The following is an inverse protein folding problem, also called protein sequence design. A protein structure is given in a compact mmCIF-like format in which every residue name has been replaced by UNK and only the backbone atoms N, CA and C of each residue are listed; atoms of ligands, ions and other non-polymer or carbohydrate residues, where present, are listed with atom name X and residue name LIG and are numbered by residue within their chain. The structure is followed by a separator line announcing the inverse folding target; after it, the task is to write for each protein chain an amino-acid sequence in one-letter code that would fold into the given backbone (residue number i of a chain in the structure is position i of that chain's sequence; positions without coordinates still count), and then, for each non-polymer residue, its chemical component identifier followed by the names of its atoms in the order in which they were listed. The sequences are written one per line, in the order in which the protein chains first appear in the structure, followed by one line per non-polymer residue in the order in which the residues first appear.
data_IF_332989313785
#
_entry.id   IF_332989313785
#
_cell.length_a   1.000
_cell.length_b   1.000
_cell.length_c   1.000
_cell.angle_alpha   90.00
_cell.angle_beta   90.00
_cell.angle_gamma   90.00
#
_symmetry.space_group_name_H-M   'P 1'
#
loop_
_entity.id
_entity.type
_entity.pdbx_description
1 polymer ?
#
# COMPACT_ATOMS: atom_id res chain seq x y z
N UNK A 1 12.80 8.72 12.91
CA UNK A 1 11.71 7.12 12.97
C UNK A 1 12.79 6.32 12.49
N UNK A 2 13.14 6.09 11.17
CA UNK A 2 13.93 5.26 11.20
C UNK A 2 15.49 4.98 12.00
N UNK A 3 16.11 6.03 12.33
CA UNK A 3 17.16 6.19 13.15
C UNK A 3 16.46 5.05 14.73
N UNK A 4 15.65 5.48 15.10
CA UNK A 4 15.25 4.03 16.09
C UNK A 4 15.82 2.72 15.24
N UNK A 5 16.32 1.69 15.92
CA UNK A 5 16.55 0.35 15.53
C UNK A 5 15.44 -0.33 15.92
N UNK A 6 14.83 -0.04 17.02
CA UNK A 6 13.33 -1.28 17.10
C UNK A 6 12.20 -0.92 15.88
N UNK A 7 12.33 0.15 15.43
CA UNK A 7 11.48 -0.20 14.61
C UNK A 7 11.31 -1.22 13.51
N UNK A 8 10.40 -1.80 13.54
CA UNK A 8 10.85 -3.31 12.67
C UNK A 8 10.06 -2.96 10.83
N UNK A 9 8.43 -2.11 11.51
CA UNK A 9 7.65 -2.06 9.98
C UNK A 9 7.64 -0.58 10.34
N UNK A 10 6.85 -0.25 9.08
CA UNK A 10 6.92 0.91 8.33
C UNK A 10 5.49 1.03 7.51
N UNK A 11 4.13 1.53 8.01
CA UNK A 11 3.11 1.99 7.64
C UNK A 11 2.86 3.01 6.74
N UNK A 12 2.26 3.48 5.46
CA UNK A 12 1.68 4.39 5.37
C UNK A 12 -0.04 4.79 5.72
N UNK A 13 -0.07 5.75 6.36
CA UNK A 13 -1.98 5.74 6.48
C UNK A 13 -2.43 6.94 6.50
N UNK A 14 -3.54 7.11 5.45
CA UNK A 14 -3.88 9.02 6.03
C UNK A 14 -4.92 9.27 6.89
N UNK A 15 -5.15 10.63 7.14
CA UNK A 15 -6.50 10.59 8.10
C UNK A 15 -7.66 10.00 7.51
N UNK A 16 -7.79 9.49 6.53
CA UNK A 16 -9.13 9.01 5.80
C UNK A 16 -8.98 7.32 5.85
N UNK A 17 -8.21 6.85 6.69
CA UNK A 17 -8.27 5.64 7.06
C UNK A 17 -8.73 5.22 8.38
N UNK A 18 -8.85 4.06 8.36
CA UNK A 18 -9.45 3.55 9.78
C UNK A 18 -8.94 2.09 10.08
N UNK A 19 -8.24 1.41 11.36
CA UNK A 19 -8.20 0.15 11.15
C UNK A 19 -9.64 -1.08 11.17
N UNK A 20 -9.10 -2.02 10.52
CA UNK A 20 -10.36 -3.13 10.46
C UNK A 20 -10.19 -4.29 11.68
N UNK A 21 -9.01 -4.11 12.42
CA UNK A 21 -9.13 -5.15 13.03
C UNK A 21 -8.13 -4.51 14.56
N UNK A 22 -7.94 -5.15 15.76
CA UNK A 22 -7.17 -4.17 17.02
C UNK A 22 -5.23 -4.10 16.50
N UNK A 23 -5.47 -3.21 17.09
CA UNK A 23 -3.46 -3.28 17.54
C UNK A 23 -2.42 -4.58 17.26
N UNK A 24 -3.30 -5.98 18.44
CA UNK A 24 -2.97 -6.90 18.98
C UNK A 24 -3.00 -7.74 17.95
N UNK A 25 -4.00 -8.07 16.80
CA UNK A 25 -4.11 -8.89 15.99
C UNK A 25 -3.24 -8.16 14.46
N UNK A 26 -2.90 -7.02 14.06
CA UNK A 26 -2.56 -6.62 13.57
C UNK A 26 -0.82 -6.53 13.70
N UNK A 27 -0.58 -7.06 14.95
CA UNK A 27 0.91 -6.74 15.71
C UNK A 27 1.35 -8.41 15.16
N UNK A 28 0.37 -9.23 16.13
CA UNK A 28 0.87 -10.71 15.87
C UNK A 28 0.72 -11.30 14.34
N UNK A 29 -0.30 -10.15 13.70
CA UNK A 29 0.04 -10.72 12.20
C UNK A 29 1.18 -10.40 11.30
N UNK A 30 1.75 -9.58 11.94
CA UNK A 30 3.37 -9.16 11.44
C UNK A 30 4.35 -9.37 11.90
N UNK A 31 4.43 -10.45 12.80
CA UNK A 31 5.41 -11.04 13.12
C UNK A 31 5.29 -12.67 14.08
N UNK A 32 4.48 -13.42 12.47
CA UNK A 32 4.03 -14.40 12.71
C UNK A 32 4.95 -15.18 12.30
N UNK A 33 5.56 -15.85 12.93
CA UNK A 33 7.00 -16.97 12.43
C UNK A 33 6.63 -18.08 11.54
N UNK A 34 5.12 -18.18 11.39
CA UNK A 34 4.36 -19.05 10.62
C UNK A 34 4.60 -18.36 9.23
N UNK A 35 5.02 -17.40 8.93
CA UNK A 35 4.90 -16.52 7.69
C UNK A 35 6.28 -16.03 6.88
N UNK A 36 6.66 -16.31 7.75
CA UNK A 36 8.53 -16.20 7.60
C UNK A 36 8.60 -16.54 6.12
N UNK A 37 9.22 -15.80 5.22
CA UNK A 37 9.83 -15.64 3.63
C UNK A 37 10.46 -17.61 3.79
N UNK A 38 10.90 -17.94 2.54
CA UNK A 38 11.79 -18.86 2.40
C UNK A 38 13.22 -18.48 2.66
N UNK A 39 13.74 -17.13 3.01
CA UNK A 39 14.94 -16.63 3.67
C UNK A 39 14.86 -16.51 5.02
N UNK A 40 13.59 -17.13 6.01
CA UNK A 40 13.66 -17.18 7.49
C UNK A 40 13.41 -15.40 7.01
N UNK A 41 12.63 -13.95 6.80
CA UNK A 41 12.28 -13.40 6.43
C UNK A 41 11.77 -12.53 6.84
N UNK A 42 10.77 -11.72 7.69
CA UNK A 42 9.58 -11.36 7.37
C UNK A 42 9.36 -10.04 6.03
N UNK A 43 8.31 -10.23 5.62
CA UNK A 43 7.68 -9.49 4.17
C UNK A 43 6.93 -8.27 4.32
N UNK A 44 7.72 -7.74 3.46
CA UNK A 44 6.53 -6.33 3.24
C UNK A 44 5.38 -6.68 2.28
N UNK A 45 4.29 -5.61 3.19
CA UNK A 45 2.78 -5.69 1.98
C UNK A 45 2.78 -4.69 0.92
N UNK A 46 3.25 -4.50 -0.02
CA UNK A 46 2.71 -3.33 -1.06
C UNK A 46 2.30 -4.49 -2.28
N UNK A 47 1.36 -3.37 -2.88
CA UNK A 47 0.92 -4.09 -3.98
C UNK A 47 1.82 -4.26 -5.06
N UNK A 48 2.30 -4.83 -6.36
CA UNK A 48 2.80 -4.43 -7.17
C UNK A 48 2.67 -5.78 -8.44
N UNK A 49 2.29 -4.66 -9.53
CA UNK A 49 1.27 -5.31 -10.72
C UNK A 49 2.19 -4.41 -12.05
N UNK A 50 2.38 -5.65 -12.58
CA UNK A 50 3.11 -5.58 -14.19
C UNK A 50 2.04 -5.39 -15.24
N UNK A 51 0.81 -5.69 -15.31
CA UNK A 51 -0.46 -5.81 -16.46
C UNK A 51 -1.37 -5.02 -16.14
N UNK A 52 -1.22 -3.68 -15.77
CA UNK A 52 -2.17 -2.79 -15.84
C UNK A 52 -2.34 -1.88 -17.10
N UNK A 53 -3.75 -2.05 -17.39
CA UNK A 53 -4.19 -1.29 -18.79
C UNK A 53 -2.95 0.12 -18.94
N UNK A 54 -3.25 0.88 -17.80
CA UNK A 54 -2.46 2.07 -17.76
C UNK A 54 -0.79 2.35 -17.77
N UNK A 55 -0.19 0.84 -17.56
CA UNK A 55 1.07 1.26 -17.36
C UNK A 55 2.04 1.46 -18.40
N UNK A 56 1.88 1.60 -19.58
CA UNK A 56 2.45 2.29 -20.35
C UNK A 56 2.47 4.03 -20.33
N UNK A 57 1.25 4.24 -20.18
CA UNK A 57 1.04 6.24 -20.36
C UNK A 57 1.76 6.51 -18.75
N UNK A 58 1.40 5.35 -17.94
CA UNK A 58 2.83 5.80 -16.43
C UNK A 58 4.05 5.90 -16.40
N UNK A 59 4.64 4.75 -17.24
CA UNK A 59 5.98 4.67 -17.62
C UNK A 59 6.47 5.66 -18.06
N UNK A 60 5.62 6.48 -19.09
CA UNK A 60 6.07 7.21 -20.00
C UNK A 60 5.64 8.75 -19.93
N UNK A 61 4.83 9.28 -18.14
CA UNK A 61 4.53 10.08 -17.52
C UNK A 61 5.50 11.13 -17.70
N UNK A 62 6.50 10.89 -17.81
CA UNK A 62 7.44 11.51 -17.71
C UNK A 62 8.67 11.99 -18.59
N UNK A 63 8.18 11.45 -19.90
CA UNK A 63 8.98 11.48 -21.46
C UNK A 63 9.28 10.45 -21.70
N UNK A 64 9.41 10.12 -22.93
CA UNK A 64 9.85 9.21 -23.90
C UNK A 64 11.17 8.46 -23.14
N UNK A 65 11.32 7.38 -23.00
CA UNK A 65 12.63 6.84 -22.79
C UNK A 65 13.35 7.39 -21.43
N UNK A 66 12.81 8.36 -20.62
CA UNK A 66 13.35 9.04 -19.45
C UNK A 66 13.69 7.52 -18.50
N UNK A 67 12.79 6.58 -18.24
CA UNK A 67 13.51 5.78 -17.37
C UNK A 67 14.43 4.60 -17.79
N UNK A 68 14.92 4.66 -19.06
CA UNK A 68 16.29 4.26 -19.41
C UNK A 68 17.06 4.52 -19.09
N UNK A 69 17.92 3.75 -19.71
CA UNK A 69 18.48 2.71 -18.99
C UNK A 69 18.39 2.17 -17.78
N UNK A 70 17.66 2.67 -17.00
CA UNK A 70 17.85 2.25 -15.50
C UNK A 70 16.66 1.10 -15.21
N UNK A 71 15.31 1.55 -15.44
CA UNK A 71 14.13 0.94 -15.23
C UNK A 71 13.53 0.60 -17.02
N UNK A 72 13.44 -0.98 -17.55
CA UNK A 72 13.21 -1.10 -18.76
C UNK A 72 11.94 -1.59 -18.35
N UNK A 73 11.22 -1.33 -19.57
CA UNK A 73 9.42 -1.17 -19.44
C UNK A 73 9.49 -2.57 -18.96
N UNK A 74 9.25 -3.68 -19.13
CA UNK A 74 9.25 -5.38 -18.53
C UNK A 74 9.72 -5.14 -16.84
N UNK A 75 10.53 -4.45 -16.44
CA UNK A 75 10.79 -4.09 -15.27
C UNK A 75 9.96 -3.18 -14.35
N UNK A 76 9.07 -2.05 -14.92
CA UNK A 76 8.21 -1.27 -14.36
C UNK A 76 7.01 -1.75 -13.36
N UNK A 77 6.75 -1.63 -12.55
CA UNK A 77 5.64 -1.80 -11.98
C UNK A 77 4.77 -0.63 -11.14
N UNK A 78 3.42 -0.63 -10.87
CA UNK A 78 2.47 0.07 -10.35
C UNK A 78 2.15 -0.50 -9.47
N UNK A 79 1.26 -0.01 -8.41
CA UNK A 79 0.78 -0.35 -7.14
C UNK A 79 0.14 0.72 -6.40
N UNK A 80 -0.44 0.67 -5.40
CA UNK A 80 -1.29 1.58 -4.24
C UNK A 80 0.02 2.02 -3.49
N UNK A 81 -0.14 3.13 -3.31
CA UNK A 81 0.58 4.06 -2.37
C UNK A 81 0.65 3.33 -0.98
N UNK A 82 -0.16 2.80 -0.54
CA UNK A 82 -0.34 2.64 0.94
C UNK A 82 0.35 0.77 1.12
N UNK A 83 1.50 1.37 1.98
CA UNK A 83 2.12 -0.02 2.52
C UNK A 83 2.45 -0.19 3.96
N UNK A 84 2.98 -1.30 3.77
CA UNK A 84 3.80 -1.93 5.27
C UNK A 84 4.54 -2.46 5.11
N UNK A 85 6.21 -1.56 5.21
CA UNK A 85 7.53 -1.83 4.75
C UNK A 85 8.39 -2.72 5.85
N UNK A 86 8.64 -3.58 5.52
CA UNK A 86 10.08 -3.54 7.02
C UNK A 86 10.80 -2.93 6.72
N UNK A 87 11.75 -2.46 8.05
CA UNK A 87 12.80 -1.90 8.18
C UNK A 87 14.02 -1.98 6.72
N UNK A 88 14.12 -3.45 6.66
CA UNK A 88 15.01 -3.53 5.74
C UNK A 88 14.29 -3.20 4.18
N UNK A 89 13.44 -3.03 3.84
CA UNK A 89 12.81 -2.24 2.67
C UNK A 89 12.68 -0.86 2.65
N UNK A 90 12.33 -0.47 4.05
CA UNK A 90 12.30 0.83 4.12
C UNK A 90 13.94 2.09 3.94
N UNK A 91 15.12 0.59 4.39
CA UNK A 91 16.21 1.74 4.05
C UNK A 91 17.17 1.08 2.80
N UNK A 92 16.31 0.17 2.47
CA UNK A 92 16.37 0.16 0.61
C UNK A 92 16.20 1.53 0.06
N UNK A 93 14.91 1.71 -0.21
CA UNK A 93 14.30 2.98 -0.76
C UNK A 93 14.91 4.13 -0.37
N UNK A 94 15.65 4.23 1.16
CA UNK A 94 15.83 5.74 1.56
C UNK A 94 17.48 5.90 1.19
N UNK A 95 18.34 4.65 0.64
CA UNK A 95 19.25 4.67 0.39
C UNK A 95 19.54 4.78 -1.69
N UNK A 96 18.31 4.34 -2.17
CA UNK A 96 18.08 4.39 -3.35
C UNK A 96 18.47 6.06 -4.27
N UNK A 97 19.45 6.34 -4.94
CA UNK A 97 19.45 6.70 -5.35
C UNK A 97 19.56 6.99 -7.02
N UNK A 98 19.96 5.81 -7.63
CA UNK A 98 19.92 5.30 -8.74
C UNK A 98 18.51 5.37 -9.84
N UNK A 99 17.17 5.03 -9.27
CA UNK A 99 16.10 5.35 -9.84
C UNK A 99 15.13 6.23 -8.93
N UNK A 100 15.70 6.74 -8.07
CA UNK A 100 15.39 7.85 -7.67
C UNK A 100 15.52 8.72 -8.41
N UNK A 101 15.98 8.95 -9.64
CA UNK A 101 16.80 10.44 -9.90
C UNK A 101 15.89 10.42 -11.14
N UNK A 102 15.14 9.26 -11.48
CA UNK A 102 14.33 9.31 -12.50
C UNK A 102 12.64 9.68 -12.62
N UNK A 103 12.55 9.07 -10.95
CA UNK A 103 10.97 8.98 -10.54
C UNK A 103 10.91 10.25 -9.96
N UNK A 104 11.77 11.01 -9.61
CA UNK A 104 11.74 12.73 -9.29
C UNK A 104 11.79 13.65 -10.27
N UNK A 105 11.97 13.40 -11.60
CA UNK A 105 11.85 14.05 -12.65
C UNK A 105 10.57 14.66 -12.81
N UNK A 106 10.03 15.88 -13.52
CA UNK A 106 8.79 16.72 -13.68
C UNK A 106 8.29 15.48 -14.51
N UNK A 107 6.86 15.56 -14.36
CA UNK A 107 5.61 15.22 -14.63
C UNK A 107 5.13 15.78 -15.78
N UNK A 108 5.13 15.37 -17.09
CA UNK A 108 4.98 15.82 -18.37
C UNK A 108 3.03 15.44 -18.84
N UNK A 109 2.63 14.47 -18.47
CA UNK A 109 1.46 14.21 -18.05
C UNK A 109 1.09 13.79 -16.56
N UNK A 110 0.55 14.57 -15.99
CA UNK A 110 -0.15 14.71 -14.67
C UNK A 110 -1.06 13.90 -13.88
N UNK A 111 -1.63 13.08 -15.13
CA UNK A 111 -3.08 12.12 -15.17
C UNK A 111 -2.30 11.08 -14.72
N UNK A 112 -1.30 10.82 -15.59
CA UNK A 112 -0.64 9.55 -15.05
C UNK A 112 0.62 9.22 -14.55
N UNK A 113 0.92 10.35 -13.96
CA UNK A 113 2.37 10.14 -12.73
C UNK A 113 2.28 10.61 -11.11
N UNK A 114 2.02 9.40 -10.88
CA UNK A 114 2.01 9.09 -9.37
C UNK A 114 3.29 8.41 -8.79
N UNK A 115 3.85 9.32 -8.68
CA UNK A 115 5.94 8.76 -8.30
C UNK A 115 5.32 7.43 -7.07
N UNK A 116 4.49 8.18 -6.35
CA UNK A 116 4.23 6.91 -4.89
C UNK A 116 3.69 5.85 -5.28
N UNK A 117 2.89 5.37 -6.87
CA UNK A 117 2.36 4.57 -6.97
C UNK A 117 3.70 3.61 -7.89
N UNK A 118 4.68 4.60 -8.25
CA UNK A 118 5.73 3.61 -9.42
C UNK A 118 6.95 3.53 -8.44
N UNK A 119 6.99 4.12 -7.90
CA UNK A 119 8.87 4.34 -7.70
C UNK A 119 8.65 2.75 -6.74
N UNK A 120 7.83 3.06 -5.85
CA UNK A 120 7.95 1.27 -4.68
C UNK A 120 8.13 0.14 -5.34
N UNK A 121 6.59 0.05 -6.02
CA UNK A 121 7.10 -1.41 -6.39
C UNK A 121 7.71 -1.64 -7.36
N UNK A 122 8.07 -0.40 -8.28
CA UNK A 122 9.43 -1.02 -9.22
C UNK A 122 10.34 -0.86 -8.39
N UNK A 123 10.78 0.03 -7.16
CA UNK A 123 12.24 -0.63 -6.57
C UNK A 123 12.51 -1.53 -5.96
N UNK A 124 10.84 -2.25 -5.15
CA UNK A 124 11.45 -3.11 -4.78
C UNK A 124 11.30 -4.58 -5.43
N UNK A 125 10.08 -4.54 -6.41
CA UNK A 125 10.75 -5.67 -7.28
C UNK A 125 11.71 -6.15 -8.15
N UNK A 126 12.61 -5.07 -8.70
CA UNK A 126 13.73 -5.43 -8.96
C UNK A 126 14.59 -5.67 -8.12
N UNK A 127 14.85 -5.40 -6.61
CA UNK A 127 15.91 -5.02 -5.61
C UNK A 127 15.58 -6.65 -4.80
N UNK A 128 14.36 -6.57 -4.32
CA UNK A 128 14.16 -7.77 -3.31
C UNK A 128 12.69 -8.55 -3.96
N UNK A 129 12.56 -9.14 -5.46
CA UNK A 129 11.21 -9.38 -5.64
C UNK A 129 10.75 -10.77 -4.67
N UNK A 130 11.09 -11.53 -3.89
CA UNK A 130 11.19 -12.47 -2.71
C UNK A 130 10.63 -12.32 -1.47
N UNK A 131 11.05 -10.47 -1.33
CA UNK A 131 11.07 -9.96 0.20
C UNK A 131 9.20 -9.14 -0.26
N UNK A 132 8.73 -9.39 -0.94
CA UNK A 132 7.54 -8.29 -1.31
C UNK A 132 6.36 -9.49 -1.30
N UNK A 133 5.17 -9.18 -0.52
CA UNK A 133 3.97 -10.12 -0.76
C UNK A 133 3.63 -9.71 -1.94
N UNK A 134 3.39 -8.69 -2.64
CA UNK A 134 3.14 -8.08 -4.02
C UNK A 134 1.20 -7.67 -3.51
N UNK A 135 1.03 -8.29 -2.08
CA UNK A 135 -0.12 -7.54 -2.04
C UNK A 135 -0.31 -6.28 -0.82
N UNK A 136 -1.09 -5.48 -0.92
CA UNK A 136 -1.45 -4.08 0.04
C UNK A 136 -2.19 -4.76 1.42
N UNK A 137 -2.11 -4.37 2.70
CA UNK A 137 -2.77 -5.08 3.65
C UNK A 137 -3.98 -3.43 3.84
N UNK A 138 -4.39 -2.69 3.23
CA UNK A 138 -4.86 -1.57 3.42
C UNK A 138 -5.93 -1.60 1.96
N UNK A 139 -7.54 -1.89 2.43
CA UNK A 139 -8.55 -2.07 1.19
C UNK A 139 -8.67 -0.59 0.57
N UNK A 140 -9.29 -0.80 -0.28
CA UNK A 140 -9.36 0.30 -1.01
C UNK A 140 -10.75 -0.25 -1.98
N UNK A 141 -11.98 0.74 -1.91
CA UNK A 141 -12.91 0.76 -3.12
C UNK A 141 -13.22 1.17 -4.27
N UNK A 142 -12.82 1.04 -5.56
CA UNK A 142 -12.63 1.77 -6.63
C UNK A 142 -13.74 1.55 -7.54
N UNK A 143 -15.43 0.60 -6.71
CA UNK A 143 -16.42 0.67 -7.62
C UNK A 143 -17.23 1.68 -8.12
N UNK A 144 -17.64 2.91 -7.76
CA UNK A 144 -17.54 4.15 -7.68
C UNK A 144 -16.56 5.10 -7.96
N UNK A 145 -15.32 4.89 -8.18
CA UNK A 145 -14.15 5.73 -8.45
C UNK A 145 -14.31 6.82 -9.33
N UNK A 146 -14.20 8.19 -9.34
CA UNK A 146 -14.92 9.53 -9.73
C UNK A 146 -13.20 10.46 -9.67
N UNK A 147 -12.78 10.46 -11.21
CA UNK A 147 -11.35 11.41 -11.57
C UNK A 147 -9.98 10.61 -10.52
N UNK A 148 -10.04 9.95 -10.40
CA UNK A 148 -8.75 8.80 -9.95
C UNK A 148 -8.94 8.68 -8.45
N UNK A 149 -10.41 8.79 -7.72
CA UNK A 149 -10.20 9.05 -6.27
C UNK A 149 -10.86 7.65 -6.17
N UNK A 150 -10.71 6.89 -5.18
CA UNK A 150 -11.96 5.67 -4.46
C UNK A 150 -12.72 6.28 -3.77
N UNK A 151 -14.05 5.23 -3.56
CA UNK A 151 -15.76 5.66 -3.07
C UNK A 151 -14.91 5.91 -1.58
N UNK A 152 -15.52 7.13 -1.17
CA UNK A 152 -15.93 7.85 -0.30
C UNK A 152 -16.79 7.28 0.58
N UNK A 153 -16.31 5.95 1.88
CA UNK A 153 -17.78 5.76 2.79
C UNK A 153 -18.12 7.13 3.98
N UNK A 154 -19.78 7.24 3.86
CA UNK A 154 -20.12 8.45 4.63
C UNK A 154 -21.09 7.65 5.84
N UNK A 155 -21.36 8.84 6.60
CA UNK A 155 -21.59 8.00 7.82
C UNK A 155 -22.73 6.83 7.78
N UNK A 156 -24.02 7.08 7.25
CA UNK A 156 -25.29 6.14 6.79
C UNK A 156 -24.43 4.72 6.45
N UNK A 157 -23.28 4.86 6.11
CA UNK A 157 -22.52 3.70 5.30
C UNK A 157 -21.78 2.38 6.86
N UNK A 158 -21.79 3.59 7.60
CA UNK A 158 -20.81 3.09 8.54
C UNK A 158 -21.55 1.46 9.41
N UNK A 159 -21.42 0.41 9.21
CA UNK A 159 -21.66 -0.89 10.28
C UNK A 159 -20.97 -1.63 10.32
N UNK A 160 -21.28 -2.77 11.26
CA UNK A 160 -20.79 -4.04 11.02
C UNK A 160 -20.41 -4.69 10.24
N UNK A 161 -21.16 -5.10 9.35
CA UNK A 161 -21.58 -5.59 8.05
C UNK A 161 -20.35 -5.05 7.12
N UNK A 162 -20.47 -3.67 6.90
CA UNK A 162 -19.23 -2.86 6.37
C UNK A 162 -18.04 -3.35 6.80
N UNK A 163 -17.80 -3.35 8.40
CA UNK A 163 -16.56 -3.76 8.73
C UNK A 163 -15.85 -5.40 8.36
N UNK A 164 -16.94 -6.15 8.14
CA UNK A 164 -16.60 -7.28 8.58
C UNK A 164 -16.50 -7.95 6.54
N UNK A 165 -16.93 -7.07 5.89
CA UNK A 165 -16.99 -6.82 4.44
C UNK A 165 -15.36 -6.19 3.82
N UNK A 166 -14.92 -5.52 4.32
CA UNK A 166 -13.58 -4.26 4.52
C UNK A 166 -12.59 -5.85 4.45
N UNK A 167 -12.66 -6.40 5.52
CA UNK A 167 -11.46 -7.20 6.15
C UNK A 167 -11.70 -7.93 4.98
N UNK A 168 -12.48 -8.72 4.22
CA UNK A 168 -11.97 -9.74 3.30
C UNK A 168 -10.95 -9.40 2.04
N UNK A 169 -10.16 -10.09 1.85
CA UNK A 169 -9.36 -10.34 0.64
C UNK A 169 -9.08 -11.40 -0.03
N UNK A 170 -8.97 -11.24 -1.28
CA UNK A 170 -8.64 -12.47 -1.98
C UNK A 170 -7.73 -13.06 -1.45
N UNK A 171 -6.54 -12.49 -0.92
CA UNK A 171 -5.39 -13.45 -0.78
C UNK A 171 -5.47 -14.07 0.79
N UNK A 172 -4.43 -14.74 1.15
CA UNK A 172 -4.66 -15.41 2.03
C UNK A 172 -4.75 -15.19 3.88
N UNK A 173 -5.11 -13.72 3.85
CA UNK A 173 -4.78 -13.10 4.85
C UNK A 173 -6.20 -11.75 4.93
N UNK A 174 -6.32 -11.38 6.04
CA UNK A 174 -7.41 -9.87 5.98
C UNK A 174 -6.91 -9.09 5.67
N UNK A 175 -7.67 -7.53 5.29
CA UNK A 175 -6.76 -6.12 6.02
C UNK A 175 -6.87 -6.37 6.89
N UNK A 176 -6.32 -4.84 6.89
CA UNK A 176 -5.59 -4.34 8.59
C UNK A 176 -6.50 -2.96 8.44
N UNK A 177 -6.61 -2.09 7.10
CA UNK A 177 -6.64 -0.98 7.52
C UNK A 177 -7.98 -1.15 5.77
N UNK A 178 -8.86 0.16 6.15
CA UNK A 178 -9.70 0.32 5.02
C UNK A 178 -9.49 2.27 4.66
N UNK A 179 -9.87 2.39 3.63
CA UNK A 179 -10.35 3.85 3.17
C UNK A 179 -11.18 3.92 1.55
N UNK A 180 -11.59 4.94 1.67
CA UNK A 180 -11.81 6.29 2.13
C UNK A 180 -12.75 6.72 3.16
N UNK A 181 -12.86 7.25 4.42
CA UNK A 181 -13.82 7.40 5.06
C UNK A 181 -14.01 9.10 5.19
N UNK A 182 -14.95 9.62 5.12
CA UNK A 182 -15.19 11.16 5.25
C UNK A 182 -14.93 11.26 6.58
N UNK A 183 -14.52 12.17 7.23
CA UNK A 183 -14.50 12.89 8.51
C UNK A 183 -15.29 12.59 9.59
N UNK A 184 -16.56 12.99 8.87
CA UNK A 184 -17.82 12.82 9.79
C UNK A 184 -18.66 11.33 10.40
N UNK A 185 -17.53 10.16 9.59
CA UNK A 185 -17.66 9.04 10.12
C UNK A 185 -17.00 8.90 11.47
N UNK A 186 -16.52 9.74 12.16
CA UNK A 186 -15.76 9.42 13.42
C UNK A 186 -16.59 8.64 14.15
N UNK A 187 -18.22 9.74 14.62
CA UNK A 187 -18.99 9.30 15.87
C UNK A 187 -19.31 8.05 15.49
N UNK A 188 -20.29 7.01 14.03
CA UNK A 188 -20.28 5.85 14.13
C UNK A 188 -19.28 4.28 14.11
N UNK A 189 -17.72 5.44 14.42
CA UNK A 189 -16.94 4.32 14.02
C UNK A 189 -16.91 4.12 15.44
N UNK A 190 -16.71 5.11 15.96
CA UNK A 190 -16.03 5.18 17.45
C UNK A 190 -17.45 4.43 18.29
N UNK A 191 -18.67 4.28 17.65
CA UNK A 191 -19.61 3.50 18.29
C UNK A 191 -19.72 1.97 18.62
N UNK A 192 -18.97 1.45 17.29
CA UNK A 192 -18.74 -0.15 16.82
C UNK A 192 -17.27 -0.09 16.96
N UNK A 193 -16.90 0.67 17.46
CA UNK A 193 -14.96 0.34 17.91
C UNK A 193 -14.76 -0.81 18.73
N UNK A 194 -15.09 -0.99 19.82
CA UNK A 194 -14.96 -1.85 21.02
C UNK A 194 -15.93 -2.98 20.51
N UNK A 195 -17.18 -3.16 20.07
CA UNK A 195 -17.73 -4.20 19.91
C UNK A 195 -17.47 -5.05 18.07
N UNK A 196 -17.28 -4.25 17.00
CA UNK A 196 -16.67 -4.66 15.98
C UNK A 196 -15.69 -4.83 15.45
N UNK A 197 -15.06 -3.42 15.52
CA UNK A 197 -13.57 -3.30 14.60
C UNK A 197 -12.40 -3.92 15.81
N UNK A 198 -12.19 -3.33 16.80
CA UNK A 198 -11.73 -4.55 17.98
C UNK A 198 -11.86 -5.58 18.70
N UNK A 199 -12.90 -6.38 17.85
CA UNK A 199 -12.92 -7.62 17.84
C UNK A 199 -12.55 -8.37 17.21
N UNK A 200 -11.46 -9.38 16.91
CA UNK A 200 -10.86 -10.38 16.44
C UNK A 200 -11.50 -11.41 16.95
#
# INVERSE_FOLDING_TARGET
MLDDPSNAYFALISQHCIPLHSFNYFYNFLFDLGRLSRNLEFSSYIEILDNEPTLWDRYNARGENVMLPEVHFDEFRVGSQFFVLTRKHALMVIKDRKLWRKFKLPCLNVESCYPEEHYFPTMLSMQDPNGCTQYTLTRVNWTDSVNGHPHTYHPPEVSPELIYRLRKSNSSYSYMFARKFSPDCLNPLMEIADSVIFKD
#
